data_IF_862005133198
#
_entry.id   IF_862005133198
#
_cell.length_a   1.000
_cell.length_b   1.000
_cell.length_c   1.000
_cell.angle_alpha   90.00
_cell.angle_beta   90.00
_cell.angle_gamma   90.00
#
_symmetry.space_group_name_H-M   'P 1'
#
loop_
_entity.id
_entity.type
_entity.pdbx_description
1 polymer ?
#
# COMPACT_ATOMS: atom_id res chain seq x y z
N UNK A 1 -0.81 -10.17 3.74
CA UNK A 1 -0.22 -10.74 2.38
C UNK A 1 -0.35 -8.66 2.19
N UNK A 2 1.60 -8.75 1.54
CA UNK A 2 1.77 -7.50 1.00
C UNK A 2 1.51 -7.43 -0.18
N UNK A 3 1.35 -7.08 -1.08
CA UNK A 3 1.17 -7.15 -2.52
C UNK A 3 2.03 -6.03 -3.36
N UNK A 4 3.47 -6.11 -4.09
CA UNK A 4 3.79 -4.92 -4.84
C UNK A 4 4.59 -5.02 -6.46
N UNK A 5 3.28 -5.64 -7.30
CA UNK A 5 3.67 -6.54 -8.67
C UNK A 5 3.50 -5.30 -9.41
N UNK A 6 3.22 -4.24 -9.49
CA UNK A 6 2.48 -3.32 -10.75
C UNK A 6 1.92 -3.74 -11.60
N UNK A 7 1.13 -4.87 -11.10
CA UNK A 7 0.11 -5.30 -12.22
C UNK A 7 -1.69 -4.78 -12.20
N UNK A 8 -2.64 -4.39 -12.24
CA UNK A 8 -3.77 -4.53 -11.51
C UNK A 8 -4.55 -5.91 -12.08
N UNK A 9 -4.98 -6.19 -10.79
CA UNK A 9 -6.04 -7.41 -10.69
C UNK A 9 -5.18 -8.64 -10.56
N UNK A 10 -3.75 -8.36 -10.48
CA UNK A 10 -2.99 -9.73 -9.83
C UNK A 10 -3.25 -10.35 -8.99
N UNK A 11 -3.14 -9.70 -7.47
CA UNK A 11 -3.85 -10.63 -6.43
C UNK A 11 -5.48 -11.23 -6.21
N UNK A 12 -6.02 -12.08 -6.46
CA UNK A 12 -7.21 -12.36 -6.52
C UNK A 12 -7.37 -12.73 -5.00
N UNK A 13 -8.83 -13.11 -4.65
CA UNK A 13 -9.52 -13.73 -3.41
C UNK A 13 -9.08 -15.41 -3.23
N UNK A 14 -8.99 -15.98 -4.35
CA UNK A 14 -8.79 -17.23 -4.71
C UNK A 14 -7.23 -17.45 -3.69
N UNK A 15 -6.55 -16.59 -4.11
CA UNK A 15 -4.92 -16.65 -3.81
C UNK A 15 -4.34 -16.33 -2.28
N UNK A 16 -5.90 -15.89 -1.55
CA UNK A 16 -5.98 -15.82 0.01
C UNK A 16 -6.46 -16.81 0.88
N UNK A 17 -5.85 -16.91 2.28
CA UNK A 17 -6.57 -17.58 3.23
C UNK A 17 -7.63 -16.74 3.34
N UNK A 18 -8.51 -17.11 4.20
CA UNK A 18 -9.62 -16.68 4.54
C UNK A 18 -9.37 -16.04 6.24
N UNK A 19 -10.12 -14.41 5.94
CA UNK A 19 -9.21 -13.60 6.64
C UNK A 19 -8.18 -13.00 6.93
N UNK A 20 -7.45 -13.23 5.50
CA UNK A 20 -6.06 -12.14 5.79
C UNK A 20 -6.25 -10.88 5.73
N UNK A 21 -5.12 -10.29 6.53
CA UNK A 21 -4.88 -8.97 6.39
C UNK A 21 -4.16 -8.55 4.46
N UNK A 22 -4.49 -7.44 4.34
CA UNK A 22 -3.60 -7.46 2.82
C UNK A 22 -3.79 -6.13 2.58
N UNK A 23 -2.09 -5.72 2.21
CA UNK A 23 -1.80 -4.59 1.81
C UNK A 23 -1.27 -4.48 0.48
N UNK A 24 -1.98 -3.39 -0.13
CA UNK A 24 -1.64 -2.95 -1.47
C UNK A 24 -0.95 -2.05 -1.46
N UNK A 25 0.47 -2.26 -1.85
CA UNK A 25 1.39 -1.35 -2.14
C UNK A 25 1.55 -0.75 -3.95
N UNK A 26 0.90 -1.69 -4.57
CA UNK A 26 0.63 -1.16 -5.99
C UNK A 26 0.23 -0.08 -6.74
N UNK A 27 0.78 0.31 -7.19
CA UNK A 27 0.12 1.44 -8.36
C UNK A 27 0.19 1.28 -9.94
N UNK A 28 -1.27 1.07 -10.44
CA UNK A 28 -1.52 0.95 -11.75
C UNK A 28 -2.63 2.59 -12.23
N UNK A 29 -1.92 3.31 -12.95
CA UNK A 29 -2.36 4.42 -13.67
C UNK A 29 -3.77 3.46 -14.59
N UNK A 30 -4.78 4.12 -14.48
CA UNK A 30 -5.29 3.99 -15.65
C UNK A 30 -6.90 5.19 -16.38
N UNK A 31 -7.25 4.96 -17.54
CA UNK A 31 -7.90 5.81 -17.29
C UNK A 31 -9.17 6.47 -16.58
N UNK A 32 -9.55 5.80 -15.72
CA UNK A 32 -10.49 5.42 -14.77
C UNK A 32 -9.95 5.95 -13.22
N UNK A 33 -8.60 6.38 -13.66
CA UNK A 33 -7.93 6.65 -12.04
C UNK A 33 -6.35 5.61 -11.39
N UNK A 34 -6.59 5.88 -10.17
CA UNK A 34 -5.23 5.07 -10.00
C UNK A 34 -5.64 4.02 -8.72
N UNK A 35 -5.52 2.94 -9.42
CA UNK A 35 -5.44 1.56 -8.72
C UNK A 35 -4.47 0.52 -8.13
N UNK A 36 -4.53 -0.29 -7.27
CA UNK A 36 -3.80 -0.79 -6.96
C UNK A 36 -3.40 -2.40 -7.39
N UNK A 37 -2.47 -3.22 -6.92
CA UNK A 37 -2.74 -4.71 -7.54
C UNK A 37 -3.71 -5.23 -7.30
N UNK A 38 -4.57 -5.32 -6.47
CA UNK A 38 -5.48 -5.93 -5.90
C UNK A 38 -6.66 -6.09 -7.37
N UNK A 39 -6.95 -7.92 -7.10
CA UNK A 39 -9.11 -7.37 -7.65
C UNK A 39 -9.90 -7.06 -6.53
N UNK A 40 -10.29 -6.32 -5.93
CA UNK A 40 -11.21 -5.61 -5.21
C UNK A 40 -12.08 -6.69 -4.99
N UNK A 41 -13.07 -6.93 -5.84
CA UNK A 41 -14.33 -7.47 -5.80
C UNK A 41 -13.90 -8.94 -5.02
N UNK A 42 -13.24 -9.84 -5.79
CA UNK A 42 -12.94 -11.14 -5.17
C UNK A 42 -12.18 -11.15 -3.86
N UNK A 43 -11.26 -9.94 -3.64
CA UNK A 43 -10.22 -10.34 -2.07
C UNK A 43 -10.97 -9.60 -0.90
N UNK A 44 -12.17 -8.61 -1.54
CA UNK A 44 -12.65 -8.14 -0.45
C UNK A 44 -13.76 -9.12 0.37
N UNK A 45 -14.33 -10.48 -0.14
CA UNK A 45 -14.88 -11.14 0.21
C UNK A 45 -14.51 -12.39 0.65
N UNK A 46 -13.62 -12.30 0.80
CA UNK A 46 -12.45 -13.06 1.87
C UNK A 46 -11.49 -12.70 2.50
N UNK A 47 -11.21 -11.49 2.29
CA UNK A 47 -10.03 -10.72 3.20
C UNK A 47 -10.63 -10.08 4.18
N UNK A 48 -10.07 -10.24 5.66
CA UNK A 48 -10.39 -9.68 6.88
C UNK A 48 -10.24 -8.15 6.81
N UNK A 49 -9.23 -7.36 6.15
CA UNK A 49 -8.62 -6.27 5.63
C UNK A 49 -8.58 -5.74 4.76
N UNK A 50 -8.75 -4.73 4.00
CA UNK A 50 -8.04 -4.34 2.72
C UNK A 50 -7.27 -2.93 2.97
N UNK A 51 -6.30 -2.60 2.67
CA UNK A 51 -5.63 -1.31 2.08
C UNK A 51 -6.26 -0.33 1.55
N UNK A 52 -6.63 0.28 1.22
CA UNK A 52 -7.67 1.26 -0.19
C UNK A 52 -6.47 1.50 -0.87
N UNK A 53 -6.57 1.60 -2.02
CA UNK A 53 -5.79 2.13 -3.33
C UNK A 53 -7.22 3.34 -4.35
N UNK A 54 -6.88 4.72 -4.22
CA UNK A 54 -6.08 5.64 -3.41
C UNK A 54 -6.23 5.39 -1.99
N UNK A 55 -5.49 6.03 -0.99
CA UNK A 55 -5.52 6.40 0.38
C UNK A 55 -5.26 5.68 1.30
N UNK A 56 -4.34 4.82 0.77
CA UNK A 56 -3.89 3.73 1.76
C UNK A 56 -2.36 3.95 2.53
N UNK A 57 -1.29 2.95 1.79
CA UNK A 57 0.09 3.09 2.17
C UNK A 57 0.65 4.36 1.52
N UNK A 58 0.31 4.88 0.53
CA UNK A 58 0.85 6.34 -0.45
C UNK A 58 0.91 7.70 0.89
N UNK A 59 -0.18 7.82 1.43
CA UNK A 59 0.24 8.86 2.63
C UNK A 59 1.17 8.38 3.90
N UNK A 60 0.82 6.96 4.11
CA UNK A 60 1.80 6.63 5.10
C UNK A 60 3.52 6.95 4.86
N UNK A 61 3.77 6.67 2.92
CA UNK A 61 5.27 6.90 2.76
C UNK A 61 5.65 8.22 2.95
N UNK A 62 4.76 9.05 2.36
CA UNK A 62 4.89 10.41 2.61
C UNK A 62 5.18 10.69 4.05
N UNK A 63 4.64 10.97 5.08
CA UNK A 63 4.74 11.02 6.55
C UNK A 63 6.49 10.19 6.97
N UNK A 64 6.29 9.13 6.21
CA UNK A 64 7.66 8.43 6.80
C UNK A 64 8.61 8.90 6.24
N UNK A 65 8.37 9.75 5.20
CA UNK A 65 9.77 10.37 4.16
C UNK A 65 9.72 11.61 5.34
N UNK A 66 8.95 12.39 5.46
CA UNK A 66 9.20 13.52 6.48
C UNK A 66 9.78 12.98 7.79
N UNK A 67 9.27 12.41 8.47
CA UNK A 67 9.81 12.08 9.73
C UNK A 67 11.21 11.37 9.31
N UNK A 68 11.83 10.61 8.29
CA UNK A 68 12.76 10.33 8.35
C UNK A 68 14.20 11.42 7.75
N UNK A 69 13.50 12.33 7.15
CA UNK A 69 14.10 13.90 7.32
C UNK A 69 14.17 14.57 8.19
N UNK A 70 13.51 14.41 9.63
CA UNK A 70 13.33 15.74 10.63
C UNK A 70 14.24 14.74 11.35
N UNK A 71 13.97 13.23 11.41
CA UNK A 71 15.13 12.39 12.28
C UNK A 71 16.79 13.04 11.69
N UNK A 72 16.92 12.92 10.56
CA UNK A 72 18.49 13.11 9.87
C UNK A 72 19.16 14.63 10.21
N UNK A 73 18.31 15.47 10.26
CA UNK A 73 18.12 17.03 10.74
C UNK A 73 18.94 17.05 11.88
N UNK A 74 17.93 16.44 12.61
CA UNK A 74 18.71 16.75 14.55
C UNK A 74 19.82 15.98 14.64
N UNK A 75 20.12 15.09 13.41
CA UNK A 75 21.38 14.28 14.05
C UNK A 75 22.60 15.09 13.56
N UNK A 76 22.20 15.46 12.40
CA UNK A 76 23.11 16.54 11.47
C UNK A 76 23.38 17.74 12.41
N UNK A 77 22.39 18.22 13.42
CA UNK A 77 22.07 19.48 14.06
C UNK A 77 22.56 19.29 15.03
N UNK A 78 22.61 18.17 15.76
CA UNK A 78 23.40 17.95 17.34
C UNK A 78 24.91 17.18 17.21
N UNK A 79 25.36 17.53 16.05
CA UNK A 79 26.75 17.52 16.18
C UNK A 79 27.36 18.32 16.04
N UNK A 80 26.76 19.85 16.25
CA UNK A 80 27.72 21.20 16.46
C UNK A 80 27.45 21.47 17.94
#
# INVERSE_FOLDING_TARGET
VVVAVGKKGFLRGDMLLSGATVIDAGINVTPAGLVGDVDVESVSAVAGALSPVPGGLGAITTALLLRNVVTAAERQGGER
#
